data_IF_762171497853
#
_entry.id   IF_762171497853
#
_cell.length_a   1.000
_cell.length_b   1.000
_cell.length_c   1.000
_cell.angle_alpha   90.00
_cell.angle_beta   90.00
_cell.angle_gamma   90.00
#
_symmetry.space_group_name_H-M   'P 1'
#
loop_
_entity.id
_entity.type
_entity.pdbx_description
1 polymer ?
#
# COMPACT_ATOMS: atom_id res chain seq x y z
N UNK A 1 10.43 -6.39 31.72
CA UNK A 1 9.16 -5.52 31.52
C UNK A 1 10.27 -4.72 31.02
N UNK A 2 10.31 -4.14 29.72
CA UNK A 2 11.30 -3.24 29.40
C UNK A 2 10.28 -2.37 28.51
N UNK A 3 10.09 -0.85 29.00
CA UNK A 3 9.47 0.54 28.55
C UNK A 3 9.83 0.86 27.18
N UNK A 4 8.70 0.04 26.37
CA UNK A 4 9.35 1.21 24.69
C UNK A 4 9.46 2.67 24.61
N UNK A 5 10.00 3.42 24.56
CA UNK A 5 10.41 4.78 24.85
C UNK A 5 10.05 4.37 23.33
N UNK A 6 8.74 5.36 22.85
CA UNK A 6 8.18 5.97 21.56
C UNK A 6 8.98 7.26 21.20
N UNK A 7 9.18 7.74 19.94
CA UNK A 7 9.68 8.40 19.38
C UNK A 7 9.05 10.00 19.64
N UNK A 8 9.88 11.21 19.68
CA UNK A 8 9.60 12.55 19.84
C UNK A 8 8.48 12.89 19.64
N UNK A 9 7.70 13.25 20.17
CA UNK A 9 6.28 14.47 19.80
C UNK A 9 6.64 15.02 18.95
N UNK A 10 7.78 16.03 18.42
CA UNK A 10 8.17 16.94 17.61
C UNK A 10 8.78 16.20 16.13
N UNK A 11 8.41 14.92 16.28
CA UNK A 11 9.01 14.01 14.75
C UNK A 11 8.42 14.78 13.72
N UNK A 12 9.62 15.12 12.72
CA UNK A 12 9.08 15.75 11.27
C UNK A 12 8.43 14.81 10.38
N UNK A 13 8.67 13.45 10.73
CA UNK A 13 8.57 12.21 9.50
C UNK A 13 7.85 11.43 10.08
N UNK A 14 6.60 11.28 10.38
CA UNK A 14 6.03 10.26 11.09
C UNK A 14 5.49 8.81 10.09
N UNK A 15 5.80 9.46 8.54
CA UNK A 15 5.51 7.95 7.76
C UNK A 15 6.10 8.26 6.43
N UNK A 16 7.49 7.46 6.33
CA UNK A 16 7.72 7.08 4.90
C UNK A 16 7.15 7.52 4.18
N UNK A 17 8.17 8.36 2.57
CA UNK A 17 6.93 8.62 1.81
C UNK A 17 6.53 7.62 0.60
N UNK A 18 6.59 6.41 0.95
CA UNK A 18 5.93 5.42 0.31
C UNK A 18 5.60 4.35 1.51
N UNK A 19 4.10 3.61 1.51
CA UNK A 19 3.56 2.71 2.70
C UNK A 19 4.58 1.42 2.19
N UNK A 20 4.78 1.62 1.09
CA UNK A 20 5.84 0.52 0.65
C UNK A 20 7.68 -0.05 0.87
N UNK A 21 7.82 1.46 1.72
CA UNK A 21 8.61 1.34 2.73
C UNK A 21 8.56 0.88 4.51
N UNK A 22 7.24 0.71 4.84
CA UNK A 22 6.70 -0.26 5.66
C UNK A 22 6.71 -1.42 5.90
N UNK A 23 6.60 -2.41 4.19
CA UNK A 23 6.24 -3.53 3.85
C UNK A 23 7.40 -4.21 3.48
N UNK A 24 8.25 -4.98 4.53
CA UNK A 24 9.21 -6.00 3.94
C UNK A 24 9.02 -6.45 2.80
N UNK A 25 10.19 -7.19 2.50
CA UNK A 25 10.65 -7.93 0.78
C UNK A 25 9.69 -9.18 0.50
N UNK A 26 9.99 -10.09 1.79
CA UNK A 26 9.59 -11.14 1.68
C UNK A 26 8.05 -10.83 3.21
N UNK A 27 8.02 -10.13 3.31
CA UNK A 27 6.23 -9.80 3.95
C UNK A 27 5.25 -10.87 3.07
N UNK A 28 4.38 -11.64 4.16
CA UNK A 28 3.70 -12.23 3.82
C UNK A 28 2.37 -11.69 2.90
N UNK A 29 2.23 -9.81 3.38
CA UNK A 29 1.22 -9.36 2.13
C UNK A 29 1.63 -9.42 1.11
N UNK A 30 2.47 -9.27 0.47
CA UNK A 30 2.88 -9.24 -0.74
C UNK A 30 2.86 -10.50 -1.74
N UNK A 31 2.11 -11.42 -1.25
CA UNK A 31 1.33 -12.46 -2.04
C UNK A 31 0.39 -11.80 -2.83
N UNK A 32 -0.72 -10.70 -1.77
CA UNK A 32 -1.64 -10.51 -2.72
C UNK A 32 -1.49 -9.37 -3.98
N UNK A 33 -0.19 -8.52 -4.50
CA UNK A 33 0.52 -8.49 -5.28
C UNK A 33 0.50 -9.66 -6.36
N UNK A 34 0.83 -10.11 -5.98
CA UNK A 34 0.92 -11.03 -7.06
C UNK A 34 -0.62 -11.83 -7.30
N UNK A 35 -1.36 -11.72 -6.38
CA UNK A 35 -2.83 -12.84 -6.41
C UNK A 35 -3.56 -11.51 -7.38
N UNK A 36 -3.53 -10.20 -6.86
CA UNK A 36 -4.32 -8.97 -7.66
C UNK A 36 -3.79 -8.85 -9.15
N UNK A 37 -2.49 -9.11 -9.60
CA UNK A 37 -1.61 -8.93 -10.97
C UNK A 37 -2.46 -9.66 -11.56
N UNK A 38 -2.43 -11.42 -11.17
CA UNK A 38 -2.87 -12.41 -11.65
C UNK A 38 -4.81 -12.54 -12.13
N UNK A 39 -5.71 -11.47 -11.68
CA UNK A 39 -6.92 -11.31 -11.93
C UNK A 39 -6.78 -10.27 -12.85
N UNK A 40 -8.32 -10.80 -13.63
CA UNK A 40 -8.46 -10.37 -15.20
C UNK A 40 -9.55 -9.31 -14.58
N UNK A 41 -9.15 -8.38 -14.23
CA UNK A 41 -10.62 -6.97 -13.25
C UNK A 41 -11.58 -6.72 -14.69
N UNK A 42 -11.30 -6.96 -15.88
CA UNK A 42 -12.36 -6.91 -16.57
C UNK A 42 -13.17 -7.71 -16.97
N UNK A 43 -12.80 -9.05 -16.94
CA UNK A 43 -13.64 -10.44 -17.08
C UNK A 43 -14.25 -10.51 -15.53
N UNK A 44 -13.78 -9.96 -14.28
CA UNK A 44 -14.25 -9.58 -13.26
C UNK A 44 -15.84 -8.70 -12.86
N UNK A 45 -15.89 -8.15 -14.02
CA UNK A 45 -16.55 -6.66 -14.50
C UNK A 45 -16.33 -5.36 -13.47
N UNK A 46 -14.87 -5.38 -12.93
CA UNK A 46 -14.60 -4.07 -13.12
C UNK A 46 -14.62 -2.91 -13.43
N UNK A 47 -15.27 -2.27 -13.87
CA UNK A 47 -15.62 -1.18 -14.90
C UNK A 47 -14.22 0.27 -14.50
N UNK A 48 -13.65 0.50 -13.12
CA UNK A 48 -12.56 1.09 -13.24
C UNK A 48 -11.30 0.67 -12.44
N UNK A 49 -10.53 -0.64 -13.12
CA UNK A 49 -9.40 -1.17 -12.50
C UNK A 49 -8.35 -0.85 -13.33
N UNK A 50 -8.51 0.05 -14.68
CA UNK A 50 -7.05 1.13 -14.80
C UNK A 50 -7.21 2.15 -14.69
N UNK A 51 -6.01 2.31 -13.53
CA UNK A 51 -6.20 3.84 -13.33
C UNK A 51 -5.96 4.97 -14.31
N UNK A 52 -6.57 5.74 -14.11
CA UNK A 52 -6.59 7.73 -15.18
C UNK A 52 -5.30 7.96 -14.99
N UNK A 53 -4.22 8.68 -16.19
CA UNK A 53 -3.54 9.35 -16.21
C UNK A 53 -3.15 10.23 -15.16
N UNK A 54 -4.47 11.13 -14.37
CA UNK A 54 -4.54 12.23 -13.48
C UNK A 54 -4.33 11.44 -11.95
N UNK A 55 -4.18 9.83 -12.03
CA UNK A 55 -4.16 9.48 -10.21
C UNK A 55 -4.97 9.40 -10.26
N UNK A 56 -6.68 10.76 -10.19
CA UNK A 56 -7.47 10.46 -9.56
C UNK A 56 -8.52 9.59 -10.29
N UNK A 57 -8.96 8.48 -9.75
CA UNK A 57 -10.36 7.22 -10.21
C UNK A 57 -11.24 8.10 -8.93
N UNK A 58 -12.13 9.25 -8.83
CA UNK A 58 -13.50 9.76 -8.54
C UNK A 58 -14.32 10.40 -9.68
N UNK A 59 -15.59 9.80 -9.34
CA UNK A 59 -16.82 9.84 -9.84
C UNK A 59 -16.97 10.55 -11.21
#
# INVERSE_FOLDING_TARGET
MAYKKGEDRRQKVFFPDCIDEYVEGDAPVRLFDAFVDSLNMTALGFVRSVPKYTGYTGL
#
